data_IF_037753996627
#
_entry.id   IF_037753996627
#
_cell.length_a   1.000
_cell.length_b   1.000
_cell.length_c   1.000
_cell.angle_alpha   90.00
_cell.angle_beta   90.00
_cell.angle_gamma   90.00
#
_symmetry.space_group_name_H-M   'P 1'
#
loop_
_entity.id
_entity.type
_entity.pdbx_description
1 polymer ?
#
# COMPACT_ATOMS: atom_id res chain seq x y z
N UNK A 1 -21.95 -10.89 -13.11
CA UNK A 1 -21.32 -10.44 -14.47
C UNK A 1 -20.30 -9.47 -14.90
N UNK A 2 -19.02 -9.07 -14.37
CA UNK A 2 -18.34 -7.81 -14.77
C UNK A 2 -18.96 -7.12 -15.75
N UNK A 3 -19.78 -6.38 -15.58
CA UNK A 3 -19.85 -4.75 -17.01
C UNK A 3 -18.34 -4.36 -17.72
N UNK A 4 -18.39 -4.77 -18.38
CA UNK A 4 -17.14 -4.29 -19.29
C UNK A 4 -16.78 -2.85 -19.43
N UNK A 5 -16.13 -2.63 -18.05
CA UNK A 5 -15.49 -1.05 -18.51
C UNK A 5 -15.06 -0.44 -19.90
N UNK A 6 -15.67 0.28 -20.85
CA UNK A 6 -15.44 0.34 -21.96
C UNK A 6 -13.51 0.45 -21.60
N UNK A 7 -12.78 -0.78 -22.36
CA UNK A 7 -11.32 -0.39 -22.80
C UNK A 7 -10.32 0.98 -22.68
N UNK A 8 -11.22 1.88 -23.27
CA UNK A 8 -10.54 3.36 -22.97
C UNK A 8 -10.93 4.08 -21.58
N UNK A 9 -12.06 3.43 -21.01
CA UNK A 9 -12.07 3.74 -19.65
C UNK A 9 -10.91 3.28 -18.59
N UNK A 10 -10.70 2.20 -18.76
CA UNK A 10 -9.26 1.60 -18.36
C UNK A 10 -8.20 1.98 -18.80
N UNK A 11 -8.08 2.15 -19.73
CA UNK A 11 -6.72 2.91 -20.17
C UNK A 11 -6.73 4.68 -19.76
N UNK A 12 -7.73 5.00 -19.80
CA UNK A 12 -7.33 6.49 -18.97
C UNK A 12 -7.29 6.51 -17.88
N UNK A 13 -8.12 5.49 -16.59
CA UNK A 13 -7.66 5.57 -15.55
C UNK A 13 -6.14 4.26 -14.65
N UNK A 14 -5.80 3.79 -15.63
CA UNK A 14 -4.46 3.36 -16.01
C UNK A 14 -3.53 4.35 -15.94
N UNK A 15 -3.56 5.26 -17.15
CA UNK A 15 -2.95 6.31 -17.67
C UNK A 15 -2.75 7.29 -16.51
N UNK A 16 -3.49 7.65 -16.10
CA UNK A 16 -3.44 8.61 -14.70
C UNK A 16 -2.78 7.97 -13.67
N UNK A 17 -2.92 6.59 -13.07
CA UNK A 17 -2.13 5.80 -11.92
C UNK A 17 -1.01 5.83 -12.51
N UNK A 18 -0.14 5.45 -13.85
CA UNK A 18 1.19 5.44 -14.21
C UNK A 18 2.02 6.96 -13.56
N UNK A 19 1.03 7.81 -14.28
CA UNK A 19 1.76 9.44 -13.56
C UNK A 19 1.53 9.50 -12.52
N UNK A 20 0.69 9.23 -11.65
CA UNK A 20 0.80 9.38 -10.22
C UNK A 20 -0.11 7.80 -9.35
N UNK A 21 0.77 7.38 -9.24
CA UNK A 21 0.25 6.19 -8.18
C UNK A 21 -0.06 6.23 -7.05
N UNK A 22 0.02 7.18 -6.23
CA UNK A 22 -0.10 7.84 -4.92
C UNK A 22 -1.40 8.25 -4.55
N UNK A 23 -1.80 8.79 -5.52
CA UNK A 23 -2.94 9.58 -5.73
C UNK A 23 -4.67 8.99 -5.53
N UNK A 24 -4.67 9.45 -4.69
CA UNK A 24 -6.45 8.64 -4.36
C UNK A 24 -7.44 8.56 -5.31
N UNK A 25 -8.32 7.34 -5.74
CA UNK A 25 -9.43 7.18 -6.10
C UNK A 25 -10.49 8.31 -6.24
N UNK A 26 -10.60 8.89 -5.45
CA UNK A 26 -11.39 10.43 -5.72
C UNK A 26 -10.92 11.45 -6.09
N UNK A 27 -9.68 11.82 -5.81
CA UNK A 27 -8.63 12.81 -7.12
C UNK A 27 -8.44 12.09 -8.41
N UNK A 28 -8.31 10.80 -8.74
CA UNK A 28 -8.44 10.04 -9.89
C UNK A 28 -9.56 10.52 -10.83
N UNK A 29 -10.60 10.47 -9.68
CA UNK A 29 -12.26 10.58 -10.51
C UNK A 29 -12.29 11.56 -11.00
N UNK A 30 -12.32 12.15 -10.32
CA UNK A 30 -11.84 14.04 -10.54
C UNK A 30 -11.32 14.81 -11.68
N UNK A 31 -9.78 14.29 -11.74
CA UNK A 31 -9.33 14.21 -12.89
C UNK A 31 -9.59 13.25 -14.39
N UNK A 32 -9.90 12.30 -14.36
CA UNK A 32 -10.66 11.77 -15.51
C UNK A 32 -12.25 12.17 -15.52
N UNK A 33 -12.98 12.78 -15.00
CA UNK A 33 -14.11 13.43 -15.35
C UNK A 33 -15.40 11.90 -14.72
N UNK A 34 -14.62 10.90 -13.92
CA UNK A 34 -15.27 9.81 -14.19
C UNK A 34 -16.08 9.42 -12.28
N UNK A 35 -17.04 8.77 -12.60
CA UNK A 35 -17.45 8.20 -11.34
C UNK A 35 -16.28 7.49 -10.45
N UNK A 36 -16.31 7.65 -9.15
CA UNK A 36 -15.23 7.29 -7.93
C UNK A 36 -15.61 5.44 -8.17
N UNK A 37 -16.42 5.16 -8.07
CA UNK A 37 -17.29 3.71 -8.39
C UNK A 37 -16.65 3.31 -9.52
N UNK A 38 -16.49 4.13 -10.84
CA UNK A 38 -16.05 3.76 -11.65
C UNK A 38 -14.64 3.40 -11.41
N UNK A 39 -13.53 4.36 -11.28
CA UNK A 39 -11.96 4.21 -11.20
C UNK A 39 -11.91 2.91 -10.32
N UNK A 40 -12.58 2.86 -9.16
CA UNK A 40 -12.30 1.63 -8.58
C UNK A 40 -12.53 0.34 -9.16
N UNK A 41 -13.61 0.03 -9.91
CA UNK A 41 -13.95 -0.92 -10.66
C UNK A 41 -12.64 -1.05 -11.80
N UNK A 42 -12.40 -0.38 -12.56
CA UNK A 42 -11.13 -0.11 -13.21
C UNK A 42 -9.70 -1.08 -12.79
N UNK A 43 -9.71 -0.65 -11.41
CA UNK A 43 -8.73 -1.12 -10.90
C UNK A 43 -8.75 -2.32 -10.17
N UNK A 44 -9.67 -2.40 -9.94
CA UNK A 44 -10.11 -3.89 -9.45
C UNK A 44 -9.91 -5.11 -10.65
N UNK A 45 -10.28 -4.65 -12.05
CA UNK A 45 -10.53 -5.39 -13.23
C UNK A 45 -9.19 -5.86 -13.67
N UNK A 46 -7.96 -4.54 -13.37
CA UNK A 46 -6.63 -5.15 -13.56
C UNK A 46 -5.67 -5.38 -12.30
N UNK A 47 -6.21 -5.84 -11.58
CA UNK A 47 -5.49 -6.63 -10.64
C UNK A 47 -4.58 -5.70 -9.57
N UNK A 48 -4.97 -4.01 -9.61
CA UNK A 48 -4.02 -3.37 -9.58
C UNK A 48 -4.47 -2.79 -7.91
N UNK A 49 -3.53 -3.02 -6.98
CA UNK A 49 -3.13 -3.21 -5.86
C UNK A 49 -2.39 -2.04 -5.14
N UNK A 50 -3.24 -0.56 -5.36
CA UNK A 50 -2.41 0.46 -4.46
C UNK A 50 -1.36 0.33 -3.32
N UNK A 51 -0.12 -0.08 -3.67
CA UNK A 51 0.75 -0.13 -2.47
C UNK A 51 1.03 1.25 -2.01
N UNK A 52 0.65 1.83 -1.15
CA UNK A 52 1.30 2.93 -0.79
C UNK A 52 2.56 2.98 -0.49
N UNK A 53 3.57 3.36 -0.50
CA UNK A 53 4.84 3.33 0.11
C UNK A 53 4.35 4.10 1.32
N UNK A 54 4.69 3.55 2.72
CA UNK A 54 4.73 4.25 4.33
C UNK A 54 6.17 4.72 4.14
N UNK A 55 6.44 5.95 4.06
CA UNK A 55 7.41 6.39 4.64
C UNK A 55 7.68 6.44 6.54
N UNK A 56 8.38 5.14 6.89
CA UNK A 56 8.98 4.69 8.30
C UNK A 56 10.06 5.55 8.36
N UNK A 57 10.53 5.86 9.70
CA UNK A 57 11.38 6.13 10.48
C UNK A 57 12.09 5.99 9.81
N UNK A 58 13.46 6.96 9.45
CA UNK A 58 14.67 6.45 9.09
C UNK A 58 15.15 5.65 10.11
N UNK A 59 16.04 4.51 9.94
CA UNK A 59 16.88 3.82 10.75
C UNK A 59 18.45 5.15 10.81
N UNK A 60 19.12 5.54 11.83
CA UNK A 60 20.07 5.53 12.23
C UNK A 60 20.82 4.83 11.91
N UNK A 61 22.17 5.37 12.30
CA UNK A 61 23.63 4.06 11.92
C UNK A 61 23.50 2.96 13.01
N UNK A 62 23.18 3.00 14.55
CA UNK A 62 23.19 2.19 15.60
C UNK A 62 21.97 1.39 15.62
N UNK A 63 20.64 2.18 14.89
CA UNK A 63 19.42 1.33 14.61
C UNK A 63 19.27 -0.13 14.75
N UNK A 64 20.27 -0.64 13.51
CA UNK A 64 20.46 -1.78 13.82
C UNK A 64 20.48 -2.52 14.92
N UNK A 65 21.61 -2.50 15.39
CA UNK A 65 22.48 -2.86 16.70
C UNK A 65 21.52 -2.70 17.96
N UNK A 66 21.13 -2.03 18.44
CA UNK A 66 19.95 -1.74 18.97
C UNK A 66 18.19 -2.68 18.83
N UNK A 67 18.04 -2.95 17.92
CA UNK A 67 17.16 -3.72 17.40
C UNK A 67 17.61 -4.86 17.58
N UNK A 68 18.46 -5.63 17.55
CA UNK A 68 19.14 -6.66 17.36
C UNK A 68 19.13 -7.23 19.08
N UNK A 69 19.58 -6.16 19.82
CA UNK A 69 20.41 -6.51 21.33
C UNK A 69 18.37 -6.48 21.88
N UNK A 70 17.51 -5.40 21.62
CA UNK A 70 16.50 -5.39 21.69
C UNK A 70 15.51 -6.98 21.78
N UNK A 71 15.46 -7.77 20.45
CA UNK A 71 15.03 -8.76 20.22
C UNK A 71 15.83 -9.73 20.93
N UNK A 72 16.95 -9.75 21.26
CA UNK A 72 17.96 -10.83 22.02
C UNK A 72 17.26 -10.75 23.43
N UNK A 73 17.35 -9.81 23.81
CA UNK A 73 16.64 -9.62 25.26
C UNK A 73 15.35 -9.87 25.56
N UNK A 74 14.60 -9.81 24.32
CA UNK A 74 13.08 -10.54 24.49
C UNK A 74 13.44 -11.58 24.79
N UNK A 75 13.87 -12.74 23.78
CA UNK A 75 14.10 -14.26 23.77
C UNK A 75 14.86 -14.71 25.01
N UNK A 76 15.82 -13.57 25.54
CA UNK A 76 16.35 -14.32 26.85
C UNK A 76 15.04 -14.24 27.67
N UNK A 77 14.40 -13.21 27.87
CA UNK A 77 13.59 -12.92 28.79
C UNK A 77 12.05 -13.95 28.94
N UNK A 78 11.73 -14.93 27.55
CA UNK A 78 11.14 -15.59 26.98
C UNK A 78 11.56 -16.70 27.58
N UNK A 79 12.65 -17.51 27.53
CA UNK A 79 13.52 -18.49 27.47
C UNK A 79 13.40 -18.58 29.41
N UNK A 80 14.12 -17.83 29.92
CA UNK A 80 13.95 -17.59 31.67
C UNK A 80 12.73 -17.63 32.14
N UNK A 81 11.21 -16.99 31.49
CA UNK A 81 9.83 -17.12 31.85
C UNK A 81 9.07 -17.31 30.69
N UNK A 82 8.51 -18.70 30.44
CA UNK A 82 7.42 -18.95 29.23
C UNK A 82 6.17 -18.25 29.72
N UNK A 83 5.81 -17.31 30.44
CA UNK A 83 5.04 -16.68 30.88
C UNK A 83 5.07 -15.20 30.58
N UNK A 84 6.38 -14.68 30.07
CA UNK A 84 6.88 -13.55 30.11
C UNK A 84 5.78 -12.67 29.06
N UNK A 85 5.30 -13.23 28.28
CA UNK A 85 4.20 -12.51 27.17
C UNK A 85 3.34 -12.90 27.72
#
# INVERSE_FOLDING_TARGET
>A
MPRILVEAVNIKVLGQLAINPTMSTRQKANETGLSQITVVRALKCDKFYPYKMNIVQKLGDDDLDRRIEFCENIIHQIIANLQFL
#
